data_IF_383022338266
#
_entry.id   IF_383022338266
#
_cell.length_a   1.000
_cell.length_b   1.000
_cell.length_c   1.000
_cell.angle_alpha   90.00
_cell.angle_beta   90.00
_cell.angle_gamma   90.00
#
_symmetry.space_group_name_H-M   'P 1'
#
loop_
_entity.id
_entity.type
_entity.pdbx_description
1 polymer ?
#
# COMPACT_ATOMS: atom_id res chain seq x y z
N UNK A 1 40.75 -11.97 -11.93
CA UNK A 1 40.36 -11.00 -10.78
C UNK A 1 39.57 -9.48 -11.45
N UNK A 2 39.41 -9.15 -12.82
CA UNK A 2 38.70 -7.92 -13.42
C UNK A 2 36.81 -8.35 -13.56
N UNK A 3 36.65 -9.98 -13.59
CA UNK A 3 35.38 -10.04 -13.57
C UNK A 3 34.61 -10.10 -11.85
N UNK A 4 34.82 -9.84 -11.15
CA UNK A 4 34.26 -9.55 -9.96
C UNK A 4 34.30 -7.72 -9.37
N UNK A 5 34.90 -6.98 -9.98
CA UNK A 5 35.09 -5.59 -10.23
C UNK A 5 33.60 -5.29 -11.46
N UNK A 6 33.87 -5.98 -11.91
CA UNK A 6 32.20 -5.52 -13.14
C UNK A 6 31.47 -5.86 -12.52
N UNK A 7 31.21 -6.96 -11.58
CA UNK A 7 29.93 -7.22 -10.83
C UNK A 7 29.55 -6.82 -9.82
N UNK A 8 30.29 -5.99 -8.84
CA UNK A 8 30.37 -5.35 -7.84
C UNK A 8 30.09 -3.63 -8.48
N UNK A 9 30.34 -3.10 -9.78
CA UNK A 9 30.57 -1.93 -10.36
C UNK A 9 28.95 -2.00 -10.73
N UNK A 10 28.32 -3.29 -11.21
CA UNK A 10 26.97 -3.23 -12.27
C UNK A 10 25.63 -3.19 -11.38
N UNK A 11 26.27 -3.19 -10.17
CA UNK A 11 25.01 -2.89 -9.26
C UNK A 11 24.68 -1.43 -9.20
N UNK A 12 25.49 -0.69 -8.91
CA UNK A 12 25.34 0.68 -8.79
C UNK A 12 25.19 1.46 -10.29
N UNK A 13 25.96 1.21 -11.24
CA UNK A 13 25.89 1.59 -12.36
C UNK A 13 24.25 1.49 -12.94
N UNK A 14 23.31 0.21 -12.50
CA UNK A 14 22.30 -0.40 -12.72
C UNK A 14 21.09 0.94 -12.07
N UNK A 15 21.29 0.44 -10.67
CA UNK A 15 20.65 2.07 -10.55
C UNK A 15 20.65 3.13 -10.83
N UNK A 16 21.94 3.28 -10.99
CA UNK A 16 22.52 5.12 -11.58
C UNK A 16 21.26 5.09 -12.68
N UNK A 17 21.85 4.05 -14.01
CA UNK A 17 20.56 4.23 -15.29
C UNK A 17 19.19 4.57 -14.82
N UNK A 18 18.66 3.70 -13.95
CA UNK A 18 17.37 3.20 -13.91
C UNK A 18 16.96 4.89 -13.17
N UNK A 19 17.65 5.56 -12.37
CA UNK A 19 17.68 6.64 -11.83
C UNK A 19 17.41 8.08 -12.83
N UNK A 20 18.23 7.95 -13.61
CA UNK A 20 18.33 8.78 -14.66
C UNK A 20 17.30 8.72 -15.83
N UNK A 21 17.04 7.23 -15.80
CA UNK A 21 15.46 6.93 -16.57
C UNK A 21 14.23 7.48 -16.40
N UNK A 22 14.02 7.49 -14.91
CA UNK A 22 13.18 7.82 -14.57
C UNK A 22 13.25 9.37 -14.23
N UNK A 23 14.30 9.88 -13.77
CA UNK A 23 14.31 11.45 -14.01
C UNK A 23 14.03 12.10 -15.60
N UNK A 24 14.43 11.52 -16.60
CA UNK A 24 14.35 11.80 -17.80
C UNK A 24 12.92 11.65 -18.13
N UNK A 25 11.84 10.76 -17.44
CA UNK A 25 10.63 10.69 -17.94
C UNK A 25 10.10 11.69 -17.31
N UNK A 26 10.87 12.08 -15.95
CA UNK A 26 9.86 13.07 -14.92
C UNK A 26 9.76 14.75 -15.84
N UNK A 27 11.20 14.55 -16.51
CA UNK A 27 11.46 15.25 -17.27
C UNK A 27 10.42 15.95 -18.25
N UNK A 28 10.86 14.65 -19.44
CA UNK A 28 9.46 14.48 -20.60
C UNK A 28 8.25 14.42 -20.57
N UNK A 29 8.00 14.06 -19.51
CA UNK A 29 6.37 14.28 -18.78
C UNK A 29 6.03 15.70 -18.13
N UNK A 30 6.77 16.73 -17.53
CA UNK A 30 6.38 17.78 -17.22
C UNK A 30 5.57 17.56 -15.46
N UNK A 31 5.95 16.57 -15.09
CA UNK A 31 5.45 15.94 -14.05
C UNK A 31 5.50 17.38 -12.69
N UNK A 32 4.66 17.34 -11.84
CA UNK A 32 4.52 18.80 -11.03
C UNK A 32 5.67 18.01 -9.96
N UNK A 33 6.09 19.72 -9.49
CA UNK A 33 7.14 19.28 -8.60
C UNK A 33 6.69 19.27 -7.10
N UNK A 34 7.38 18.46 -6.39
CA UNK A 34 7.30 18.32 -5.01
C UNK A 34 6.63 19.16 -4.22
N UNK A 35 6.49 20.41 -4.19
CA UNK A 35 5.66 21.42 -4.23
C UNK A 35 3.97 21.51 -4.10
N UNK A 36 4.20 21.29 -5.63
CA UNK A 36 2.81 21.08 -6.40
C UNK A 36 1.78 19.69 -6.10
N UNK A 37 2.85 18.98 -6.17
CA UNK A 37 2.37 17.42 -5.72
C UNK A 37 1.93 17.53 -4.21
N UNK A 38 2.09 18.34 -3.12
CA UNK A 38 1.94 17.83 -1.84
C UNK A 38 0.76 19.32 -2.07
N UNK A 39 0.37 20.08 -2.31
CA UNK A 39 -0.60 21.41 -2.32
C UNK A 39 -1.80 20.07 -2.89
N UNK A 40 -1.86 19.44 -4.36
CA UNK A 40 -2.58 18.65 -4.52
C UNK A 40 -2.94 17.46 -3.85
N UNK A 41 -2.22 17.30 -2.75
CA UNK A 41 -2.21 15.79 -2.00
C UNK A 41 -3.11 16.24 -0.94
N UNK A 42 -2.32 17.39 -0.27
CA UNK A 42 -3.00 18.19 0.41
C UNK A 42 -4.30 18.71 0.47
N UNK A 43 -5.26 19.15 -0.86
CA UNK A 43 -6.43 19.32 -1.06
C UNK A 43 -7.48 17.99 -1.47
N UNK A 44 -6.91 17.25 -2.24
CA UNK A 44 -7.66 15.66 -2.13
C UNK A 44 -7.94 15.28 -0.38
N UNK A 45 -7.00 15.18 0.74
CA UNK A 45 -6.84 14.75 1.48
C UNK A 45 -7.68 16.08 2.37
N UNK A 46 -8.24 17.16 2.51
CA UNK A 46 -8.69 18.27 2.86
C UNK A 46 -10.52 17.65 2.57
N UNK A 47 -10.79 17.56 1.29
CA UNK A 47 -11.60 17.45 1.08
C UNK A 47 -12.67 15.75 1.48
N UNK A 48 -11.34 14.80 0.72
CA UNK A 48 -12.14 13.26 0.97
C UNK A 48 -11.29 12.78 1.96
N UNK A 49 -10.08 13.19 2.82
CA UNK A 49 -8.99 12.33 3.67
C UNK A 49 -9.86 11.20 4.26
N UNK A 50 -11.17 11.70 4.91
CA UNK A 50 -11.50 10.58 5.73
C UNK A 50 -12.23 9.60 4.97
N UNK A 51 -12.70 9.68 3.99
CA UNK A 51 -13.12 8.56 2.63
C UNK A 51 -11.72 7.94 2.40
N UNK A 52 -10.91 8.45 1.68
CA UNK A 52 -9.65 7.74 1.51
C UNK A 52 -9.26 7.00 2.33
N UNK A 53 -9.27 7.35 3.89
CA UNK A 53 -8.33 6.92 4.87
C UNK A 53 -9.45 5.48 5.41
N UNK A 54 -10.44 5.63 5.22
CA UNK A 54 -11.67 4.51 5.47
C UNK A 54 -11.69 3.47 4.43
N UNK A 55 -11.50 3.82 3.09
CA UNK A 55 -11.52 2.66 2.23
C UNK A 55 -10.58 1.92 1.72
N UNK A 56 -9.10 3.35 1.81
CA UNK A 56 -7.69 2.82 1.64
C UNK A 56 -7.68 1.70 3.21
N UNK A 57 -7.95 1.74 3.96
CA UNK A 57 -7.76 1.13 5.08
C UNK A 57 -8.40 -0.44 5.65
N UNK A 58 -9.90 -0.08 4.59
CA UNK A 58 -10.58 -1.47 4.63
C UNK A 58 -9.72 -2.33 3.23
N UNK A 59 -9.19 -1.88 2.21
CA UNK A 59 -8.60 -2.28 1.10
C UNK A 59 -7.41 -3.16 1.91
N UNK A 60 -6.44 -2.02 2.41
CA UNK A 60 -5.32 -2.51 2.85
C UNK A 60 -5.63 -3.56 3.67
N UNK A 61 -6.44 -3.48 4.57
CA UNK A 61 -6.61 -4.84 5.64
C UNK A 61 -7.18 -6.13 5.04
N UNK A 62 -7.36 -6.35 3.51
CA UNK A 62 -7.81 -7.30 2.78
C UNK A 62 -6.38 -8.13 2.53
N UNK A 63 -6.75 -9.62 2.59
CA UNK A 63 -5.64 -10.39 2.49
C UNK A 63 -4.61 -10.41 1.00
N UNK A 64 -5.47 -10.25 0.24
CA UNK A 64 -4.90 -10.23 -1.35
C UNK A 64 -4.45 -9.01 -1.77
N UNK A 65 -5.32 -7.71 -1.41
CA UNK A 65 -5.40 -6.42 -2.25
C UNK A 65 -4.73 -5.55 -1.13
N UNK A 66 -3.89 -5.57 0.17
CA UNK A 66 -3.14 -5.03 0.93
C UNK A 66 -2.19 -5.43 0.59
N UNK A 67 -1.55 -6.63 -0.51
CA UNK A 67 -0.10 -6.73 -0.38
C UNK A 67 0.43 -5.89 -1.65
N UNK A 68 -1.14 -5.19 -2.41
CA UNK A 68 -0.81 -4.96 -3.78
C UNK A 68 -1.25 -3.38 -3.91
N UNK A 69 -2.10 -3.25 -2.45
CA UNK A 69 -2.76 -1.48 -2.27
C UNK A 69 -1.46 -0.99 -1.34
N UNK A 70 -1.14 0.28 -1.22
CA UNK A 70 0.11 0.67 -0.36
C UNK A 70 -1.51 2.15 0.51
N UNK A 71 -2.17 0.90 1.17
CA UNK A 71 -2.91 1.65 2.28
C UNK A 71 -2.54 2.13 3.18
N UNK A 72 -1.14 1.93 3.83
CA UNK A 72 -0.46 2.33 4.71
C UNK A 72 -0.21 4.03 4.77
N UNK A 73 0.72 4.04 3.21
CA UNK A 73 0.82 5.59 3.01
C UNK A 73 -0.38 6.03 3.16
N UNK A 74 -1.48 5.97 2.30
CA UNK A 74 -3.09 6.85 2.71
C UNK A 74 -3.26 6.91 4.61
N UNK A 75 -3.08 5.93 4.89
CA UNK A 75 -3.41 5.88 6.91
C UNK A 75 -2.43 7.08 7.26
N UNK A 76 -0.81 6.72 6.45
CA UNK A 76 0.36 7.60 7.26
C UNK A 76 -0.32 9.37 6.77
N UNK A 77 -0.49 9.49 5.79
CA UNK A 77 -0.73 10.73 5.28
C UNK A 77 -2.16 11.23 5.78
N UNK A 78 -3.20 10.51 6.03
CA UNK A 78 -4.37 10.98 6.76
C UNK A 78 -3.58 11.85 7.99
N UNK A 79 -2.91 11.03 9.18
CA UNK A 79 -2.39 11.49 10.27
C UNK A 79 -1.33 12.64 10.18
N UNK A 80 -0.41 12.35 8.99
CA UNK A 80 0.20 13.87 9.12
C UNK A 80 -0.29 14.36 8.77
N UNK A 81 -1.74 14.64 7.69
CA UNK A 81 -2.39 15.88 7.33
C UNK A 81 -3.38 16.40 8.66
N UNK A 82 -3.93 15.54 9.46
CA UNK A 82 -4.07 15.99 10.52
C UNK A 82 -3.53 17.06 11.53
N UNK A 83 -2.28 17.15 11.45
CA UNK A 83 -0.65 17.76 11.98
C UNK A 83 -1.69 18.31 13.65
N UNK A 84 -1.71 19.64 14.32
CA UNK A 84 -1.86 19.47 15.62
C UNK A 84 -3.29 19.11 16.07
N UNK A 85 -4.18 18.61 15.11
CA UNK A 85 -5.45 18.86 15.88
C UNK A 85 -5.66 17.49 16.23
N UNK A 86 -5.57 17.07 17.61
CA UNK A 86 -5.69 16.02 18.07
C UNK A 86 -7.39 15.16 18.08
N UNK A 87 -8.60 15.91 17.92
CA UNK A 87 -9.84 16.00 17.56
C UNK A 87 -9.93 15.04 15.69
N UNK A 88 -8.56 15.66 15.42
CA UNK A 88 -8.98 15.11 13.79
C UNK A 88 -8.07 13.63 13.95
N UNK A 89 -6.95 13.54 14.53
CA UNK A 89 -5.95 12.55 14.62
C UNK A 89 -6.87 11.26 15.53
N UNK A 90 -7.29 11.20 16.33
CA UNK A 90 -8.35 10.22 17.35
C UNK A 90 -9.16 10.17 15.87
N UNK A 91 -10.19 10.65 15.72
CA UNK A 91 -10.94 10.40 14.74
C UNK A 91 -10.45 9.51 13.33
N UNK A 92 -9.26 9.86 12.95
CA UNK A 92 -8.86 9.11 12.00
C UNK A 92 -8.01 7.68 12.20
N UNK A 93 -7.89 7.46 13.35
CA UNK A 93 -7.29 6.54 14.14
C UNK A 93 -8.05 5.80 14.28
N UNK A 94 -9.42 6.23 14.81
CA UNK A 94 -10.78 5.31 15.16
C UNK A 94 -11.26 4.64 14.00
N UNK A 95 -11.74 5.43 12.61
CA UNK A 95 -11.94 5.09 11.39
C UNK A 95 -11.06 3.60 11.19
N UNK A 96 -9.69 3.91 11.31
CA UNK A 96 -8.78 3.12 11.13
C UNK A 96 -9.80 1.57 11.14
N UNK A 97 -9.59 1.72 12.66
CA UNK A 97 -9.88 0.53 13.44
C UNK A 97 -11.09 -0.02 13.07
N UNK A 98 -12.10 0.64 12.33
CA UNK A 98 -13.64 0.49 12.51
C UNK A 98 -12.73 -0.50 10.82
N UNK A 99 -12.65 0.25 9.68
CA UNK A 99 -11.99 -0.39 8.34
C UNK A 99 -11.34 -1.78 8.92
N UNK A 100 -10.31 -1.97 9.48
CA UNK A 100 -10.19 -3.16 9.46
C UNK A 100 -10.57 -4.42 10.18
N UNK A 101 -11.54 -3.97 10.70
CA UNK A 101 -12.27 -4.78 11.92
C UNK A 101 -13.68 -5.11 10.95
N UNK A 102 -14.16 -4.14 9.87
CA UNK A 102 -14.60 -4.42 8.68
C UNK A 102 -14.03 -5.63 8.01
N UNK A 103 -12.87 -5.06 7.19
CA UNK A 103 -11.89 -6.01 6.75
C UNK A 103 -11.31 -7.36 6.96
N UNK A 104 -11.40 -7.60 8.17
CA UNK A 104 -11.13 -8.70 8.55
C UNK A 104 -12.07 -9.57 8.80
N UNK A 105 -13.51 -8.97 8.91
CA UNK A 105 -14.40 -10.02 9.15
C UNK A 105 -15.03 -10.21 7.74
N UNK A 106 -14.71 -9.79 6.58
CA UNK A 106 -14.94 -10.15 5.61
C UNK A 106 -13.97 -11.09 5.07
N UNK A 107 -12.57 -10.98 5.35
CA UNK A 107 -11.60 -11.97 5.06
C UNK A 107 -12.08 -13.25 5.80
N UNK A 108 -12.52 -13.05 6.97
CA UNK A 108 -13.30 -14.16 7.22
C UNK A 108 -14.06 -14.92 6.84
N UNK A 109 -15.41 -14.04 6.26
CA UNK A 109 -16.38 -14.50 5.13
C UNK A 109 -15.89 -15.18 3.93
N UNK A 110 -15.04 -14.05 3.60
CA UNK A 110 -14.69 -14.54 2.12
C UNK A 110 -13.40 -15.78 2.14
N UNK A 111 -12.74 -16.70 3.51
CA UNK A 111 -11.89 -17.34 3.86
C UNK A 111 -13.18 -18.33 3.95
N UNK A 112 -13.66 -18.39 4.73
CA UNK A 112 -15.19 -19.79 4.91
C UNK A 112 -15.89 -19.97 3.48
N UNK A 113 -15.95 -19.21 2.59
CA UNK A 113 -17.26 -19.32 1.75
C UNK A 113 -16.52 -19.23 0.45
N UNK A 114 -15.20 -18.71 -0.06
CA UNK A 114 -14.54 -18.34 -0.96
C UNK A 114 -13.06 -19.15 -0.92
N UNK A 115 -12.05 -18.04 -0.39
CA UNK A 115 -10.54 -19.31 -0.25
C UNK A 115 -10.42 -20.49 -0.51
N UNK A 116 -11.25 -21.18 0.86
CA UNK A 116 -10.94 -22.53 0.47
C UNK A 116 -11.58 -23.48 -0.82
N UNK A 117 -11.95 -22.54 -1.47
CA UNK A 117 -12.20 -23.46 -2.98
C UNK A 117 -11.54 -23.33 -3.66
N UNK A 118 -11.12 -21.65 -3.54
CA UNK A 118 -10.14 -21.35 -4.83
C UNK A 118 -8.80 -21.94 -4.11
N UNK A 119 -7.96 -22.20 -3.31
CA UNK A 119 -7.11 -22.74 -2.82
C UNK A 119 -6.70 -24.12 -3.30
N UNK A 120 -7.97 -24.96 -3.20
CA UNK A 120 -8.32 -26.56 -3.39
C UNK A 120 -8.04 -26.68 -5.02
N UNK A 121 -8.67 -25.24 -6.08
CA UNK A 121 -8.51 -25.29 -7.47
C UNK A 121 -7.35 -25.31 -7.90
N UNK A 122 -6.64 -24.83 -6.51
CA UNK A 122 -4.96 -24.72 -6.96
C UNK A 122 -4.18 -25.49 -6.42
N UNK A 123 -4.57 -26.86 -5.92
CA UNK A 123 -4.13 -27.56 -6.02
C UNK A 123 -3.48 -27.77 -4.39
N UNK A 124 -3.57 -26.75 -3.22
CA UNK A 124 -3.16 -26.86 -2.00
C UNK A 124 -3.97 -27.43 -1.14
N UNK A 125 -4.89 -28.83 -1.63
CA UNK A 125 -5.76 -29.25 -0.69
C UNK A 125 -4.61 -29.53 0.71
N UNK A 126 -3.47 -30.55 0.47
CA UNK A 126 -3.22 -31.19 1.04
C UNK A 126 -2.31 -30.35 2.79
N UNK A 127 -2.10 -28.91 1.90
CA UNK A 127 -1.28 -27.96 3.06
C UNK A 127 -2.52 -27.39 3.88
N UNK A 128 -4.03 -27.53 3.35
CA UNK A 128 -4.78 -27.03 3.90
C UNK A 128 -5.45 -28.06 5.05
N UNK A 129 -5.45 -29.22 4.81
CA UNK A 129 -5.90 -30.86 5.80
C UNK A 129 -4.86 -30.54 6.74
N UNK A 130 -3.36 -30.41 6.55
CA UNK A 130 -2.36 -30.24 7.46
C UNK A 130 -2.66 -29.15 7.96
N UNK A 131 -3.02 -27.75 7.56
CA UNK A 131 -3.51 -26.73 8.63
C UNK A 131 -4.67 -26.53 9.85
N UNK A 132 -5.23 -28.14 9.33
CA UNK A 132 -6.27 -27.65 10.36
C UNK A 132 -6.02 -28.59 11.52
N UNK A 133 -4.95 -29.41 11.45
CA UNK A 133 -4.58 -30.29 12.91
C UNK A 133 -3.47 -29.57 13.22
#
# INVERSE_FOLDING_TARGET
>A
MTKNVFKLLSIPLLLLGLYLLLALIWRIFHLPTDKALFEVLKGYFTEYGLWLIFFGAIIEGFLLLGQYFPGGLIIFLGVITAGHDIKRVVLVVFLVCVSFLISYSLNYVVGKYGWYKLLVKFGLKDSLDDAKR
#
